data_IF_509858807297
#
_entry.id   IF_509858807297
#
_cell.length_a   1.000
_cell.length_b   1.000
_cell.length_c   1.000
_cell.angle_alpha   90.00
_cell.angle_beta   90.00
_cell.angle_gamma   90.00
#
_symmetry.space_group_name_H-M   'P 1'
#
loop_
_entity.id
_entity.type
_entity.pdbx_description
1 polymer ?
#
# COMPACT_ATOMS: atom_id res chain seq x y z
N UNK A 1 0.16 13.06 5.78
CA UNK A 1 1.35 13.54 4.96
C UNK A 1 1.72 14.23 6.62
N UNK A 2 1.44 15.21 7.37
CA UNK A 2 1.59 15.46 8.97
C UNK A 2 1.90 14.58 9.86
N UNK A 3 1.61 13.37 10.23
CA UNK A 3 1.98 12.13 10.71
C UNK A 3 3.36 11.89 10.36
N UNK A 4 3.54 11.34 8.56
CA UNK A 4 5.00 11.46 8.33
C UNK A 4 5.96 12.07 8.56
N UNK A 5 5.81 13.80 8.67
CA UNK A 5 6.48 14.56 8.45
C UNK A 5 7.05 15.15 10.17
N UNK A 6 6.29 14.41 10.55
CA UNK A 6 6.54 14.17 12.75
C UNK A 6 7.25 13.16 13.01
N UNK A 7 7.24 12.01 12.18
CA UNK A 7 7.72 11.15 12.69
C UNK A 7 9.20 10.65 11.65
N UNK A 8 9.24 11.38 10.55
CA UNK A 8 10.51 10.98 9.92
C UNK A 8 10.94 12.36 9.44
N UNK A 9 11.87 13.23 10.53
CA UNK A 9 11.94 14.69 10.23
C UNK A 9 12.96 14.72 9.06
N UNK A 10 12.64 14.74 7.60
CA UNK A 10 13.58 14.89 6.58
C UNK A 10 14.11 15.87 5.77
N UNK A 11 15.20 16.36 5.30
CA UNK A 11 15.31 17.43 5.12
C UNK A 11 14.82 17.61 3.69
N UNK A 12 13.91 19.19 3.42
CA UNK A 12 13.25 19.59 2.67
C UNK A 12 14.06 20.40 1.58
N UNK A 13 14.92 21.40 2.20
CA UNK A 13 15.64 22.29 1.65
C UNK A 13 16.24 21.59 0.53
N UNK A 14 16.70 23.12 -0.42
CA UNK A 14 17.36 22.73 -1.32
C UNK A 14 19.07 22.79 -1.00
N UNK A 15 19.43 22.99 0.19
CA UNK A 15 20.79 23.46 0.64
C UNK A 15 21.89 21.93 0.29
N UNK A 16 22.64 22.34 -0.60
CA UNK A 16 23.67 21.52 -1.13
C UNK A 16 24.48 20.65 0.48
N UNK A 17 24.62 19.68 0.60
CA UNK A 17 25.66 19.08 1.62
C UNK A 17 26.85 18.57 1.23
N UNK A 18 27.91 19.17 1.71
CA UNK A 18 29.63 18.47 1.21
C UNK A 18 29.88 18.02 2.54
N UNK A 19 31.03 16.76 2.43
CA UNK A 19 31.76 16.92 3.52
C UNK A 19 32.63 17.85 4.33
N UNK A 20 33.22 18.94 3.70
CA UNK A 20 33.67 19.88 4.34
C UNK A 20 32.43 20.92 5.23
N UNK A 21 31.31 20.78 4.40
CA UNK A 21 30.36 21.53 5.28
C UNK A 21 29.14 20.99 6.01
N UNK A 22 29.51 20.01 6.09
CA UNK A 22 28.56 18.95 7.31
C UNK A 22 29.23 19.81 8.72
N UNK A 23 28.46 20.11 9.14
CA UNK A 23 27.74 20.24 11.19
C UNK A 23 28.63 22.19 10.55
N UNK A 24 28.78 22.51 9.59
CA UNK A 24 29.40 24.16 9.62
C UNK A 24 27.87 25.12 9.41
N UNK A 25 26.69 24.72 9.10
CA UNK A 25 24.86 25.08 9.23
C UNK A 25 25.23 25.74 9.94
N UNK A 26 24.45 26.82 10.59
CA UNK A 26 23.32 26.81 11.49
C UNK A 26 22.26 26.68 11.23
N UNK A 27 21.56 25.63 12.76
CA UNK A 27 20.45 25.41 12.95
C UNK A 27 19.10 26.23 12.45
N UNK A 28 18.86 25.85 10.77
CA UNK A 28 17.36 26.72 10.06
C UNK A 28 16.47 26.57 10.90
N UNK A 29 14.75 27.08 11.01
CA UNK A 29 13.81 26.87 12.04
C UNK A 29 12.91 25.69 11.76
N UNK A 30 13.08 24.85 10.75
CA UNK A 30 12.65 23.52 10.42
C UNK A 30 13.48 22.66 11.46
N UNK A 31 14.88 22.86 11.43
CA UNK A 31 14.98 22.43 12.61
C UNK A 31 14.70 22.45 13.79
N UNK A 32 14.77 23.46 14.15
CA UNK A 32 14.56 24.23 15.52
C UNK A 32 13.18 23.70 15.72
N UNK A 33 12.47 23.41 14.75
CA UNK A 33 10.75 23.31 15.04
C UNK A 33 10.57 21.65 14.74
N UNK A 34 11.77 20.85 14.85
CA UNK A 34 11.86 19.31 14.77
C UNK A 34 11.23 19.03 13.39
N UNK A 35 10.80 19.59 12.22
CA UNK A 35 10.64 19.15 11.15
C UNK A 35 11.74 19.07 9.78
N UNK A 36 12.82 19.21 10.25
CA UNK A 36 14.06 18.16 9.89
C UNK A 36 15.27 17.99 10.66
N UNK A 37 15.53 16.72 10.55
CA UNK A 37 16.89 16.31 11.62
C UNK A 37 18.19 17.10 11.52
N UNK A 38 17.75 18.14 10.55
CA UNK A 38 18.86 19.20 10.70
C UNK A 38 20.63 18.50 10.71
N UNK A 39 20.83 17.35 9.60
CA UNK A 39 21.90 16.89 9.00
C UNK A 39 23.17 17.25 8.62
N UNK A 40 22.62 18.77 8.06
CA UNK A 40 23.89 20.05 7.64
C UNK A 40 24.13 20.80 8.96
N UNK A 41 23.64 20.71 9.97
CA UNK A 41 23.88 21.52 10.97
C UNK A 41 24.28 21.04 11.92
N UNK A 42 24.41 19.24 12.02
CA UNK A 42 25.15 18.31 12.75
C UNK A 42 24.23 18.05 13.99
N UNK A 43 22.83 18.10 13.56
CA UNK A 43 22.18 18.29 14.71
C UNK A 43 21.92 16.08 14.86
N UNK A 44 21.98 15.68 14.18
CA UNK A 44 21.48 14.22 13.75
C UNK A 44 22.98 14.14 12.69
N UNK A 45 23.48 12.75 13.33
CA UNK A 45 24.53 12.19 12.80
C UNK A 45 24.00 11.60 11.40
N UNK A 46 24.88 11.58 10.17
CA UNK A 46 25.00 10.96 8.96
C UNK A 46 24.38 9.77 9.22
N UNK A 47 25.09 8.79 10.18
CA UNK A 47 24.54 7.30 10.00
C UNK A 47 22.83 7.11 10.35
N UNK A 48 22.53 8.23 11.65
CA UNK A 48 20.99 8.19 12.23
C UNK A 48 20.22 8.79 11.03
N UNK A 49 20.75 9.55 10.60
CA UNK A 49 19.54 10.47 9.74
C UNK A 49 19.94 9.26 7.98
N UNK A 50 20.44 8.54 7.80
CA UNK A 50 20.61 8.12 6.82
C UNK A 50 19.84 6.55 7.13
N UNK A 51 20.07 6.26 8.98
CA UNK A 51 18.91 4.86 8.73
C UNK A 51 17.17 5.44 9.60
N UNK A 52 17.12 6.90 9.51
CA UNK A 52 15.89 7.20 9.50
C UNK A 52 15.00 7.24 8.08
N UNK A 53 16.02 7.97 7.46
CA UNK A 53 16.05 7.58 5.59
C UNK A 53 15.65 6.03 5.00
N UNK A 54 16.11 4.89 5.00
CA UNK A 54 15.90 4.16 5.23
C UNK A 54 14.81 3.44 5.78
N UNK A 55 14.48 3.46 7.33
CA UNK A 55 13.33 3.34 7.22
C UNK A 55 12.02 3.68 7.15
N UNK A 56 11.96 5.03 6.45
CA UNK A 56 10.84 5.39 6.02
C UNK A 56 10.34 4.89 3.60
N UNK A 57 11.94 4.81 3.69
CA UNK A 57 12.14 3.74 2.64
C UNK A 57 11.28 2.54 2.42
N UNK A 58 11.62 2.35 3.38
CA UNK A 58 10.95 0.66 3.99
C UNK A 58 9.18 0.71 3.94
N UNK A 59 9.25 2.19 5.09
CA UNK A 59 7.59 2.18 4.91
C UNK A 59 6.95 2.38 3.83
N UNK A 60 7.16 2.77 2.72
CA UNK A 60 7.13 3.47 1.29
C UNK A 60 7.02 2.29 0.69
N UNK A 61 7.72 1.05 0.97
CA UNK A 61 8.20 -0.26 0.42
C UNK A 61 6.41 -1.17 0.98
N UNK A 62 5.86 -0.69 2.37
CA UNK A 62 4.79 -1.16 2.89
C UNK A 62 5.28 -2.08 4.19
N UNK A 63 6.76 -2.09 4.74
CA UNK A 63 7.00 -2.41 6.04
C UNK A 63 6.58 -1.44 6.87
N UNK A 64 5.24 -1.29 7.58
CA UNK A 64 4.96 -0.69 8.76
C UNK A 64 5.23 -0.88 9.95
N UNK A 65 6.50 -1.50 10.74
CA UNK A 65 7.18 -2.09 11.84
C UNK A 65 7.59 -1.24 12.65
N UNK A 66 8.40 -0.03 11.74
CA UNK A 66 9.29 0.88 11.85
C UNK A 66 7.86 1.67 12.36
N UNK A 67 7.19 2.43 12.16
CA UNK A 67 6.19 3.36 11.98
C UNK A 67 5.43 3.05 13.24
N UNK A 68 4.84 1.86 13.42
CA UNK A 68 3.89 0.93 14.61
C UNK A 68 4.85 1.69 15.90
N UNK A 69 6.28 0.79 15.89
CA UNK A 69 6.93 0.91 17.12
C UNK A 69 7.30 2.37 17.07
N UNK A 70 7.69 3.08 16.80
CA UNK A 70 8.11 4.35 16.41
C UNK A 70 6.41 4.86 17.24
N UNK A 71 5.48 5.33 16.64
CA UNK A 71 4.40 5.70 17.12
C UNK A 71 3.54 5.07 18.78
N UNK A 72 3.97 4.37 18.80
CA UNK A 72 3.62 3.39 19.96
C UNK A 72 4.27 4.11 20.99
N UNK A 73 6.15 4.11 20.89
CA UNK A 73 6.98 4.80 21.86
C UNK A 73 6.04 6.60 21.96
N UNK A 74 5.82 7.26 21.17
CA UNK A 74 5.27 8.25 21.23
C UNK A 74 3.96 8.73 21.75
N UNK A 75 2.98 7.40 21.55
CA UNK A 75 2.12 7.58 22.59
C UNK A 75 2.68 7.30 23.90
N UNK A 76 3.33 6.51 24.40
CA UNK A 76 3.85 6.18 25.59
C UNK A 76 3.88 7.33 26.94
N UNK A 77 5.07 7.99 25.97
CA UNK A 77 5.41 9.27 26.27
C UNK A 77 5.01 9.95 26.74
N UNK A 78 3.53 10.50 25.85
CA UNK A 78 2.08 11.74 25.39
C UNK A 78 1.53 11.45 26.60
N UNK A 79 1.21 9.68 27.22
CA UNK A 79 0.15 9.29 27.92
C UNK A 79 0.75 9.62 29.30
N UNK A 80 2.32 9.75 29.70
CA UNK A 80 3.33 9.56 30.98
C UNK A 80 3.34 10.97 31.02
N UNK A 81 2.98 12.04 30.44
CA UNK A 81 3.10 13.42 30.25
C UNK A 81 1.78 13.73 30.58
N UNK A 82 0.61 12.98 30.79
CA UNK A 82 -0.78 13.31 30.48
C UNK A 82 -1.20 14.51 29.64
N UNK A 83 -0.76 14.18 28.46
CA UNK A 83 -1.13 14.26 27.08
C UNK A 83 -1.78 13.65 26.44
N UNK A 84 -3.27 12.96 26.86
CA UNK A 84 -4.09 12.13 26.43
C UNK A 84 -4.68 12.42 24.99
N UNK A 85 -5.39 13.92 24.71
CA UNK A 85 -5.41 14.30 22.98
C UNK A 85 -4.56 13.59 22.13
N UNK A 86 -3.24 14.58 22.57
CA UNK A 86 -1.85 14.62 21.88
C UNK A 86 -1.74 13.12 21.44
N UNK A 87 -1.35 11.95 22.31
CA UNK A 87 -1.59 10.70 22.18
C UNK A 87 -2.79 10.21 21.14
N UNK A 88 -3.82 10.58 21.37
CA UNK A 88 -5.09 9.95 20.68
C UNK A 88 -5.17 10.16 18.77
N UNK A 89 -4.30 11.53 18.69
CA UNK A 89 -3.68 12.13 17.03
C UNK A 89 -3.05 11.56 16.78
N UNK A 90 -2.23 10.78 17.44
CA UNK A 90 -0.84 9.78 16.83
C UNK A 90 -1.65 8.59 16.66
N UNK A 91 -2.69 7.97 17.79
CA UNK A 91 -3.19 6.96 17.54
C UNK A 91 -3.92 6.91 16.33
N UNK A 92 -4.57 8.02 15.70
CA UNK A 92 -5.59 7.89 14.64
C UNK A 92 -5.07 8.13 13.09
N UNK A 93 -4.12 9.11 13.66
CA UNK A 93 -2.96 9.36 12.16
C UNK A 93 -2.48 8.02 11.69
N UNK A 94 -1.89 7.27 12.95
CA UNK A 94 -1.33 5.61 12.96
C UNK A 94 -2.36 4.56 11.84
N UNK A 95 -3.66 4.56 12.48
CA UNK A 95 -4.73 3.78 11.93
C UNK A 95 -4.91 3.65 10.30
N UNK A 96 -4.72 5.49 10.26
CA UNK A 96 -5.15 6.07 8.78
C UNK A 96 -4.01 5.63 7.82
N UNK A 97 -2.56 5.92 8.69
CA UNK A 97 -1.70 5.20 7.85
C UNK A 97 -1.35 3.84 7.17
N UNK A 98 -1.79 3.26 8.33
CA UNK A 98 -2.16 1.37 8.30
C UNK A 98 -2.73 1.60 6.89
N UNK A 99 -4.54 1.81 7.33
CA UNK A 99 -5.36 1.48 6.28
C UNK A 99 -4.90 2.07 4.53
N UNK A 100 -3.95 3.24 4.47
CA UNK A 100 -3.68 3.25 3.56
C UNK A 100 -2.37 2.77 2.23
N UNK A 101 -1.67 2.16 3.62
CA UNK A 101 -0.59 0.99 3.31
C UNK A 101 -1.32 -0.06 2.89
N UNK A 102 -2.06 -0.50 3.46
CA UNK A 102 -2.56 -1.89 3.35
C UNK A 102 -3.71 -1.96 2.01
N UNK A 103 -4.06 -0.48 1.88
CA UNK A 103 -5.05 -0.66 0.39
C UNK A 103 -3.68 -0.35 -1.15
N UNK A 104 -2.71 -0.07 -0.49
CA UNK A 104 -1.76 0.08 -1.81
C UNK A 104 -0.68 -1.64 -1.96
N UNK A 105 -0.87 -2.03 -0.74
CA UNK A 105 -0.10 -3.36 -0.62
C UNK A 105 -1.29 -4.26 -1.36
N UNK A 106 -2.42 -4.53 -1.65
CA UNK A 106 -3.30 -5.26 -2.73
C UNK A 106 -3.53 -4.85 -3.61
N UNK A 107 -3.16 -3.64 -4.03
CA UNK A 107 -3.53 -2.85 -5.26
C UNK A 107 -2.12 -3.70 -6.10
N UNK A 108 -0.98 -3.11 -5.21
CA UNK A 108 0.62 -4.01 -5.94
C UNK A 108 0.39 -5.26 -5.93
N UNK A 109 -0.06 -5.98 -5.03
CA UNK A 109 0.13 -7.67 -5.42
C UNK A 109 -0.80 -7.95 -6.71
N UNK A 110 -2.19 -6.88 -7.10
CA UNK A 110 -2.79 -7.65 -7.41
C UNK A 110 -2.16 -6.98 -9.15
N UNK A 111 -1.82 -5.83 -9.32
CA UNK A 111 -0.62 -5.48 -10.24
C UNK A 111 0.45 -6.06 -10.92
N UNK A 112 1.18 -7.43 -10.26
CA UNK A 112 2.11 -7.80 -10.32
C UNK A 112 1.53 -9.02 -10.46
N UNK A 113 0.07 -9.73 -10.98
CA UNK A 113 -0.28 -10.62 -11.70
C UNK A 113 -0.26 -10.57 -12.99
N UNK A 114 0.07 -11.38 -13.85
CA UNK A 114 0.09 -11.04 -15.51
C UNK A 114 -1.36 -11.49 -15.82
N UNK A 115 -2.09 -12.73 -15.39
CA UNK A 115 -3.57 -12.83 -15.69
C UNK A 115 -3.79 -13.46 -14.04
N UNK A 116 -5.64 -13.29 -14.06
CA UNK A 116 -6.21 -13.90 -13.03
C UNK A 116 -7.39 -14.00 -13.54
N UNK A 117 -8.07 -15.09 -12.99
CA UNK A 117 -9.29 -15.51 -13.72
C UNK A 117 -10.20 -16.12 -12.44
N UNK A 118 -11.78 -15.29 -11.99
CA UNK A 118 -12.22 -15.57 -11.31
C UNK A 118 -13.96 -15.70 -11.21
N UNK A 119 -14.44 -16.24 -10.69
CA UNK A 119 -15.63 -16.19 -10.82
C UNK A 119 -16.58 -16.17 -9.75
N UNK A 120 -17.75 -14.91 -9.68
CA UNK A 120 -18.50 -14.97 -8.39
C UNK A 120 -19.97 -15.73 -8.68
N UNK A 121 -20.99 -16.01 -7.62
CA UNK A 121 -22.49 -15.86 -8.19
C UNK A 121 -23.20 -14.99 -8.51
N UNK A 122 -23.57 -14.97 -9.73
CA UNK A 122 -24.42 -13.89 -10.54
C UNK A 122 -25.82 -13.89 -9.99
N UNK A 123 -26.75 -13.17 -11.17
CA UNK A 123 -28.27 -13.19 -11.19
C UNK A 123 -27.89 -15.03 -11.88
N UNK A 124 -29.58 -15.36 -11.75
CA UNK A 124 -30.50 -16.32 -12.39
C UNK A 124 -29.70 -17.79 -11.92
N UNK A 125 -28.87 -17.74 -10.73
CA UNK A 125 -27.89 -18.73 -10.25
C UNK A 125 -26.92 -18.99 -11.96
N UNK A 126 -26.80 -18.54 -12.12
CA UNK A 126 -25.58 -18.01 -13.25
C UNK A 126 -24.17 -17.52 -12.23
N UNK A 127 -22.99 -17.12 -13.18
CA UNK A 127 -21.87 -16.67 -12.44
C UNK A 127 -21.35 -15.90 -13.43
N UNK A 128 -20.55 -14.70 -12.98
CA UNK A 128 -20.02 -13.81 -13.13
C UNK A 128 -18.69 -14.35 -13.62
N UNK A 129 -17.66 -14.21 -14.96
CA UNK A 129 -16.72 -14.26 -15.05
C UNK A 129 -15.45 -12.99 -14.67
N UNK A 130 -14.68 -12.56 -14.38
CA UNK A 130 -13.41 -11.51 -14.62
C UNK A 130 -11.88 -12.34 -15.00
N UNK A 131 -11.69 -11.88 -15.87
CA UNK A 131 -10.00 -11.84 -16.26
C UNK A 131 -9.50 -10.37 -16.12
N UNK A 132 -8.75 -10.67 -15.01
CA UNK A 132 -8.31 -9.57 -14.74
C UNK A 132 -6.74 -9.36 -15.08
N UNK A 133 -6.09 -8.43 -15.66
CA UNK A 133 -4.50 -8.71 -16.05
C UNK A 133 -3.95 -7.18 -15.47
N UNK A 134 -3.07 -7.19 -14.58
CA UNK A 134 -2.03 -6.36 -14.36
C UNK A 134 -2.48 -5.51 -13.36
N UNK A 135 -3.80 -6.13 -12.92
CA UNK A 135 -5.04 -5.44 -11.76
C UNK A 135 -5.91 -4.18 -12.81
N UNK A 136 -6.24 -5.08 -13.62
CA UNK A 136 -6.89 -3.72 -14.74
C UNK A 136 -7.98 -4.92 -15.19
N UNK A 137 -9.26 -4.93 -15.29
CA UNK A 137 -9.97 -5.78 -15.77
C UNK A 137 -10.07 -6.06 -17.79
N UNK A 138 -9.56 -6.86 -17.74
CA UNK A 138 -9.19 -7.05 -19.52
C UNK A 138 -10.66 -8.28 -19.98
N UNK A 139 -11.48 -8.59 -19.21
CA UNK A 139 -12.79 -8.96 -19.70
C UNK A 139 -13.40 -9.91 -18.80
N UNK A 140 -15.13 -9.32 -18.83
CA UNK A 140 -16.05 -9.84 -18.08
C UNK A 140 -17.16 -10.31 -18.78
N UNK A 141 -17.82 -11.47 -17.99
CA UNK A 141 -18.64 -11.78 -19.02
C UNK A 141 -19.55 -12.71 -18.04
N UNK A 142 -21.36 -13.05 -18.10
CA UNK A 142 -22.17 -13.71 -17.78
C UNK A 142 -22.39 -15.17 -18.01
N UNK A 143 -22.52 -15.98 -17.38
CA UNK A 143 -22.81 -17.52 -17.67
C UNK A 143 -23.85 -17.85 -16.97
N UNK A 144 -25.13 -18.35 -17.47
CA UNK A 144 -26.01 -18.86 -16.78
C UNK A 144 -26.12 -20.25 -16.54
N UNK A 145 -27.02 -20.72 -15.70
CA UNK A 145 -26.74 -22.48 -15.17
C UNK A 145 -27.07 -23.58 -16.11
N UNK A 146 -27.39 -23.02 -17.75
CA UNK A 146 -27.91 -23.56 -18.65
C UNK A 146 -26.24 -23.61 -19.46
N UNK A 147 -25.25 -22.77 -19.59
CA UNK A 147 -24.35 -22.65 -20.06
C UNK A 147 -23.14 -23.10 -19.92
N UNK A 148 -22.46 -23.62 -20.66
CA UNK A 148 -21.03 -24.37 -20.93
C UNK A 148 -20.37 -22.88 -19.68
N UNK A 149 -19.37 -23.22 -18.55
CA UNK A 149 -18.31 -22.59 -18.17
C UNK A 149 -17.53 -22.60 -19.28
N UNK A 150 -16.94 -23.45 -19.41
CA UNK A 150 -15.63 -23.71 -20.31
C UNK A 150 -15.57 -23.21 -21.46
N UNK A 151 -16.72 -23.57 -22.37
CA UNK A 151 -17.20 -22.71 -24.01
C UNK A 151 -16.78 -21.09 -23.71
N UNK A 152 -17.93 -20.31 -23.00
CA UNK A 152 -18.16 -18.89 -22.30
C UNK A 152 -16.37 -18.39 -21.86
N UNK A 153 -15.69 -19.27 -21.13
CA UNK A 153 -14.51 -18.75 -20.53
C UNK A 153 -13.48 -18.93 -21.67
N UNK A 154 -13.39 -19.76 -22.34
CA UNK A 154 -13.05 -19.69 -23.32
C UNK A 154 -12.77 -18.31 -24.77
N UNK A 155 -14.26 -18.14 -25.31
CA UNK A 155 -14.60 -17.19 -25.79
C UNK A 155 -14.09 -15.84 -25.17
N UNK A 156 -14.48 -15.57 -23.52
CA UNK A 156 -13.99 -14.61 -22.94
C UNK A 156 -12.29 -14.52 -23.26
N UNK A 157 -11.77 -15.38 -22.72
CA UNK A 157 -10.17 -15.12 -23.14
C UNK A 157 -9.57 -14.88 -24.19
N UNK A 158 -10.54 -15.29 -25.22
CA UNK A 158 -10.20 -14.93 -26.40
C UNK A 158 -10.34 -13.44 -27.35
N UNK A 159 -11.69 -12.93 -26.13
CA UNK A 159 -11.55 -11.15 -26.80
C UNK A 159 -11.26 -10.39 -25.68
N UNK A 160 -10.67 -10.76 -24.56
CA UNK A 160 -9.86 -9.86 -23.43
C UNK A 160 -9.01 -9.14 -24.06
N UNK A 161 -9.30 -8.42 -23.24
CA UNK A 161 -8.32 -6.91 -23.74
C UNK A 161 -6.66 -7.04 -23.27
N UNK A 162 -5.82 -7.28 -24.25
CA UNK A 162 -4.17 -7.12 -24.22
C UNK A 162 -3.87 -5.89 -22.99
N UNK A 163 -3.32 -6.76 -21.60
CA UNK A 163 -2.63 -5.63 -20.88
C UNK A 163 -1.72 -5.45 -20.69
N UNK A 164 -0.51 -4.61 -20.84
CA UNK A 164 1.01 -4.51 -20.64
C UNK A 164 1.66 -4.61 -19.11
N UNK A 165 2.24 -5.29 -18.94
CA UNK A 165 3.20 -5.12 -17.53
C UNK A 165 3.68 -3.60 -17.14
N UNK A 166 3.03 -3.26 -16.11
CA UNK A 166 3.48 -2.17 -15.33
C UNK A 166 4.54 -1.31 -15.20
N UNK A 167 5.05 -0.44 -16.17
CA UNK A 167 6.35 -0.22 -15.30
C UNK A 167 6.80 0.08 -13.80
N UNK A 168 7.71 0.81 -13.85
CA UNK A 168 8.49 1.12 -12.46
C UNK A 168 7.43 2.70 -12.11
N UNK A 169 6.66 3.11 -13.21
CA UNK A 169 6.51 4.65 -13.28
C UNK A 169 4.93 4.54 -13.65
N UNK A 170 3.60 5.09 -12.57
CA UNK A 170 2.70 4.47 -13.23
C UNK A 170 2.41 5.38 -15.06
N UNK A 171 2.10 5.19 -15.66
CA UNK A 171 1.49 5.35 -17.35
C UNK A 171 -0.32 5.56 -17.53
N UNK A 172 -0.23 6.07 -17.97
CA UNK A 172 -1.66 6.63 -19.01
C UNK A 172 -2.17 5.38 -19.08
N UNK A 173 -1.65 3.91 -19.75
CA UNK A 173 -2.27 2.64 -19.81
C UNK A 173 -2.41 2.20 -18.55
N UNK A 174 -2.40 2.59 -17.35
CA UNK A 174 -2.65 1.58 -16.57
C UNK A 174 -3.62 1.55 -15.81
N UNK A 175 -3.84 0.71 -14.84
CA UNK A 175 -5.28 0.91 -13.98
C UNK A 175 -5.28 1.83 -13.18
N UNK A 176 -6.54 2.36 -12.93
CA UNK A 176 -6.58 3.07 -12.00
C UNK A 176 -6.69 2.65 -10.96
N UNK A 177 -5.60 2.87 -10.08
CA UNK A 177 -6.16 2.18 -8.51
C UNK A 177 -7.38 2.48 -7.72
N UNK A 178 -8.50 2.95 -8.20
CA UNK A 178 -9.84 2.88 -7.45
C UNK A 178 -10.23 1.50 -8.82
N UNK A 179 -10.09 0.84 -9.26
CA UNK A 179 -10.39 0.10 -10.18
C UNK A 179 -9.88 -1.19 -9.72
N UNK A 180 -8.11 -1.17 -9.61
CA UNK A 180 -7.81 -2.26 -9.22
C UNK A 180 -8.53 -2.67 -7.62
N UNK A 181 -9.16 -1.52 -7.29
CA UNK A 181 -9.35 -1.82 -6.14
C UNK A 181 -10.69 -2.46 -5.61
N UNK A 182 -12.05 -2.03 -6.66
CA UNK A 182 -12.96 -2.80 -6.90
C UNK A 182 -12.83 -4.61 -7.34
N UNK A 183 -11.62 -4.59 -8.17
CA UNK A 183 -11.62 -5.54 -8.94
C UNK A 183 -11.36 -6.58 -7.46
N UNK A 184 -9.73 -5.89 -6.55
CA UNK A 184 -9.66 -6.96 -5.39
C UNK A 184 -10.55 -6.71 -4.09
N UNK A 185 -11.45 -6.34 -4.35
CA UNK A 185 -13.11 -6.15 -3.84
C UNK A 185 -13.68 -7.57 -3.51
N UNK A 186 -13.95 -7.22 -5.13
CA UNK A 186 -14.94 -8.03 -5.71
C UNK A 186 -14.51 -10.15 -5.70
N UNK A 187 -12.88 -9.82 -5.55
CA UNK A 187 -12.29 -11.28 -5.45
C UNK A 187 -12.45 -11.57 -3.89
N UNK A 188 -12.54 -10.92 -3.37
CA UNK A 188 -12.99 -11.55 -1.63
C UNK A 188 -14.42 -12.48 -1.71
N UNK A 189 -15.29 -11.80 -2.57
CA UNK A 189 -16.73 -12.52 -2.83
C UNK A 189 -16.55 -14.04 -4.34
N UNK A 190 -15.41 -14.27 -4.99
CA UNK A 190 -15.29 -14.89 -5.90
C UNK A 190 -14.15 -16.05 -5.67
N UNK A 191 -14.79 -16.85 -6.48
CA UNK A 191 -13.78 -18.40 -6.37
C UNK A 191 -13.01 -18.10 -7.73
N UNK A 192 -11.59 -18.38 -7.33
CA UNK A 192 -10.68 -18.56 -8.31
C UNK A 192 -10.38 -19.51 -8.72
N UNK A 193 -10.49 -19.28 -10.68
CA UNK A 193 -11.02 -20.80 -11.48
C UNK A 193 -9.17 -20.60 -11.82
N UNK A 194 -8.42 -19.71 -11.94
CA UNK A 194 -6.76 -19.93 -12.26
C UNK A 194 -5.89 -18.23 -12.24
N UNK A 195 -4.61 -18.49 -12.47
CA UNK A 195 -3.93 -17.87 -11.86
C UNK A 195 -2.50 -17.70 -12.91
N UNK A 196 -1.93 -17.36 -13.75
CA UNK A 196 -0.80 -17.12 -14.36
C UNK A 196 -0.39 -15.85 -13.34
N UNK A 197 0.83 -16.27 -12.96
CA UNK A 197 1.64 -15.22 -11.77
C UNK A 197 2.55 -15.09 -12.92
N UNK A 198 3.47 -13.85 -12.19
CA UNK A 198 4.41 -13.43 -13.09
C UNK A 198 6.08 -14.26 -12.46
N UNK A 199 5.96 -14.39 -11.04
CA UNK A 199 7.47 -15.49 -11.04
C UNK A 199 6.41 -16.92 -10.31
N UNK A 200 7.27 -17.30 -9.71
CA UNK A 200 7.02 -18.73 -9.11
C UNK A 200 5.42 -18.47 -8.17
N UNK A 201 5.46 -17.18 -7.42
CA UNK A 201 5.06 -16.25 -6.94
C UNK A 201 3.17 -16.39 -7.40
N UNK A 202 2.58 -17.06 -6.83
CA UNK A 202 0.95 -16.56 -7.68
C UNK A 202 0.05 -15.39 -6.59
N UNK A 203 -0.81 -15.27 -6.52
CA UNK A 203 -1.47 -13.34 -6.07
C UNK A 203 -1.44 -14.38 -4.59
N UNK A 204 -0.70 -13.15 -3.84
CA UNK A 204 -0.54 -13.43 -2.59
C UNK A 204 -0.44 -11.90 -1.75
N UNK A 205 -0.45 -12.13 -0.51
CA UNK A 205 0.14 -10.55 -0.02
C UNK A 205 1.20 -10.83 1.24
N UNK A 206 2.20 -10.06 1.32
CA UNK A 206 2.93 -10.40 2.91
C UNK A 206 2.77 -10.38 3.79
N UNK A 207 2.82 -11.72 4.69
CA UNK A 207 2.70 -12.20 5.61
C UNK A 207 2.43 -11.06 7.03
N UNK A 208 3.78 -10.59 6.72
CA UNK A 208 3.83 -9.09 7.92
C UNK A 208 3.26 -7.88 7.06
N UNK A 209 2.74 -7.56 6.15
CA UNK A 209 2.18 -6.47 5.37
C UNK A 209 1.78 -6.06 6.33
N UNK A 210 1.25 -4.60 5.43
CA UNK A 210 0.68 -3.58 5.74
C UNK A 210 -1.14 -4.54 6.14
N UNK A 211 -1.43 -5.26 5.35
CA UNK A 211 -2.48 -5.71 5.11
C UNK A 211 -2.89 -6.57 6.89
N UNK A 212 -1.68 -7.46 7.04
CA UNK A 212 -1.89 -8.19 8.57
C UNK A 212 -1.51 -7.03 9.44
N UNK A 213 -1.00 -5.91 9.09
CA UNK A 213 -1.03 -5.24 10.49
C UNK A 213 -2.87 -4.53 10.60
N UNK A 214 -3.83 -4.00 9.75
CA UNK A 214 -4.27 -3.38 9.49
C UNK A 214 -5.59 -4.23 10.12
N UNK A 215 -5.25 -5.76 9.92
CA UNK A 215 -6.34 -6.62 10.75
C UNK A 215 -5.42 -6.88 12.41
N UNK A 216 -4.46 -7.17 12.65
CA UNK A 216 -4.39 -6.84 14.28
C UNK A 216 -4.53 -5.67 14.93
N UNK A 217 -4.51 -4.71 13.86
CA UNK A 217 -5.17 -3.32 14.92
C UNK A 217 -6.74 -2.60 14.87
N UNK A 218 -7.25 -3.57 14.06
CA UNK A 218 -8.72 -3.28 13.58
C UNK A 218 -8.86 -1.74 12.89
N UNK A 219 -7.53 -1.60 11.94
CA UNK A 219 -7.87 -0.36 11.49
C UNK A 219 -8.45 -0.73 9.98
N UNK A 220 -8.61 -1.70 9.62
CA UNK A 220 -9.59 -2.23 8.73
C UNK A 220 -10.36 -3.48 8.69
N UNK A 221 -11.34 -3.23 8.98
CA UNK A 221 -12.58 -4.37 9.06
C UNK A 221 -12.70 -4.86 7.55
N UNK A 222 -11.80 -6.48 6.97
CA UNK A 222 -12.04 -6.88 6.06
C UNK A 222 -13.58 -7.97 6.43
N UNK A 223 -14.88 -7.10 6.55
CA UNK A 223 -15.80 -7.66 6.10
C UNK A 223 -16.84 -6.82 6.45
N UNK A 224 -17.80 -5.87 5.66
CA UNK A 224 -19.17 -5.44 5.85
C UNK A 224 -19.43 -6.17 4.42
N UNK A 225 -19.91 -7.17 4.37
CA UNK A 225 -21.05 -7.63 2.75
C UNK A 225 -21.87 -6.95 3.29
N UNK A 226 -22.13 -5.84 2.08
CA UNK A 226 -23.74 -5.80 1.86
C UNK A 226 -24.13 -6.36 0.71
#
# INVERSE_FOLDING_TARGET
KELLDTLYPVKRCTATITKRSLGEHRPCVSAQVGQCGGPCAGITDTDDYRSSISELIDLLAGDLSSLQRLAAERMQRLAGEARFETAAEVRDAMRSAVAIASRAERVSALRRVPELIAAAPGFDSGWDLAIIRHGKLAGAGHVSARSSMGESLTALQSTAEWVPAPGPLPQETDSLPEETRLLAGWLETAELISVIPADDRGWSLPRQGATSHAHSSGAVRLSNPV
#
